data_IF_379733041712
#
_entry.id   IF_379733041712
#
_cell.length_a   1.000
_cell.length_b   1.000
_cell.length_c   1.000
_cell.angle_alpha   90.00
_cell.angle_beta   90.00
_cell.angle_gamma   90.00
#
_symmetry.space_group_name_H-M   'P 1'
#
loop_
_entity.id
_entity.type
_entity.pdbx_description
1 polymer ?
#
# COMPACT_ATOMS: atom_id res chain seq x y z
N UNK A 1 -46.59 -43.70 26.02
CA UNK A 1 -45.30 -43.74 24.95
C UNK A 1 -44.47 -42.36 25.34
N UNK A 2 -43.43 -41.88 25.78
CA UNK A 2 -42.66 -40.62 25.78
C UNK A 2 -41.36 -41.04 25.06
N UNK A 3 -41.18 -40.04 23.63
CA UNK A 3 -40.28 -40.00 23.10
C UNK A 3 -38.97 -39.43 23.29
N UNK A 4 -37.45 -39.95 24.17
CA UNK A 4 -36.61 -39.48 24.40
C UNK A 4 -35.96 -38.89 23.37
N UNK A 5 -35.97 -37.63 22.22
CA UNK A 5 -35.02 -37.19 21.85
C UNK A 5 -33.37 -36.65 22.51
N UNK A 6 -32.60 -37.86 22.32
CA UNK A 6 -31.21 -37.92 22.62
C UNK A 6 -30.62 -36.30 21.52
N UNK A 7 -30.08 -35.56 22.60
CA UNK A 7 -29.39 -34.47 22.27
C UNK A 7 -27.80 -34.42 21.85
N UNK A 8 -27.51 -35.12 20.73
CA UNK A 8 -25.70 -35.45 19.81
C UNK A 8 -25.49 -34.01 20.39
N UNK A 9 -24.40 -33.77 21.99
CA UNK A 9 -23.61 -33.00 21.97
C UNK A 9 -22.43 -33.51 20.63
N UNK A 10 -22.55 -32.28 19.66
CA UNK A 10 -21.46 -31.92 18.64
C UNK A 10 -19.89 -31.38 19.16
N UNK A 11 -18.96 -32.66 20.05
CA UNK A 11 -17.87 -32.52 20.32
C UNK A 11 -17.05 -31.63 19.64
N UNK A 12 -16.97 -30.31 19.97
CA UNK A 12 -15.98 -29.84 19.47
C UNK A 12 -14.33 -29.71 19.28
N UNK A 13 -14.54 -30.10 17.98
CA UNK A 13 -12.95 -30.91 18.36
C UNK A 13 -11.76 -29.45 17.98
N UNK A 14 -10.61 -29.37 18.90
CA UNK A 14 -9.86 -28.88 19.04
C UNK A 14 -9.02 -28.76 18.08
N UNK A 15 -9.34 -27.26 17.43
CA UNK A 15 -8.46 -27.14 16.22
C UNK A 15 -6.71 -26.48 16.63
N UNK A 16 -5.89 -27.76 15.85
CA UNK A 16 -4.76 -27.89 16.28
C UNK A 16 -3.66 -26.30 16.24
N UNK A 17 -3.44 -26.07 17.72
CA UNK A 17 -2.40 -24.90 17.59
C UNK A 17 -1.41 -24.66 16.29
N UNK A 18 -1.76 -23.63 15.51
CA UNK A 18 -1.12 -23.22 14.75
C UNK A 18 0.34 -22.86 15.42
N UNK A 19 1.34 -23.48 14.94
CA UNK A 19 2.97 -23.27 15.27
C UNK A 19 2.77 -21.25 14.66
N UNK A 20 3.35 -20.69 15.32
CA UNK A 20 3.98 -19.58 14.89
C UNK A 20 4.91 -19.68 14.05
N UNK A 21 4.75 -19.17 12.57
CA UNK A 21 5.89 -18.72 11.53
C UNK A 21 6.93 -18.42 11.85
N UNK A 22 8.44 -19.03 11.60
CA UNK A 22 9.60 -18.23 11.83
C UNK A 22 9.64 -16.81 11.76
N UNK A 23 9.44 -16.43 10.67
CA UNK A 23 9.22 -15.27 10.00
C UNK A 23 8.15 -13.95 10.47
N UNK A 24 7.13 -14.73 11.21
CA UNK A 24 6.03 -14.09 11.85
C UNK A 24 6.00 -12.48 12.42
N UNK A 25 5.67 -11.20 11.66
CA UNK A 25 5.87 -9.74 12.65
C UNK A 25 4.67 -9.83 13.60
N UNK A 26 4.15 -10.73 13.96
CA UNK A 26 2.82 -10.52 15.15
C UNK A 26 3.90 -9.89 16.22
N UNK A 27 3.36 -9.14 16.82
CA UNK A 27 4.06 -8.12 18.29
C UNK A 27 2.88 -8.94 19.61
N UNK A 28 3.52 -9.30 20.31
CA UNK A 28 2.96 -9.26 21.97
C UNK A 28 2.09 -8.35 21.49
N UNK A 29 0.85 -8.60 22.33
CA UNK A 29 -0.38 -7.56 22.55
C UNK A 29 -1.43 -7.66 21.79
N UNK A 30 -1.29 -8.02 20.72
CA UNK A 30 -1.96 -8.66 19.46
C UNK A 30 -3.32 -9.84 19.34
N UNK A 31 -3.95 -9.57 18.73
CA UNK A 31 -5.14 -11.13 19.53
C UNK A 31 -4.40 -12.20 18.80
N UNK A 32 -3.91 -11.86 17.40
CA UNK A 32 -3.53 -13.11 16.62
C UNK A 32 -2.09 -13.47 16.92
N UNK A 33 -1.72 -13.39 17.86
CA UNK A 33 -0.28 -13.83 18.98
C UNK A 33 -0.88 -14.98 19.82
N UNK A 34 -2.63 -14.39 20.45
CA UNK A 34 -2.74 -15.19 21.37
C UNK A 34 -3.45 -16.72 19.95
N UNK A 35 -3.50 -16.29 18.91
CA UNK A 35 -4.24 -17.79 17.98
C UNK A 35 -2.88 -18.75 17.58
N UNK A 36 -1.59 -18.46 17.93
CA UNK A 36 -0.58 -18.60 17.64
C UNK A 36 -0.03 -19.84 19.01
N UNK A 37 -0.75 -19.60 19.86
CA UNK A 37 -0.80 -20.23 21.57
C UNK A 37 -0.19 -19.38 22.08
N UNK A 38 0.28 -18.39 21.88
CA UNK A 38 0.60 -17.15 23.76
C UNK A 38 0.20 -17.27 24.07
N UNK A 39 1.00 -17.65 25.23
CA UNK A 39 -0.08 -17.48 26.74
C UNK A 39 0.61 -16.45 27.79
N UNK A 40 0.93 -15.27 26.93
CA UNK A 40 1.25 -14.02 27.76
C UNK A 40 -0.29 -12.97 28.32
N UNK A 41 -0.19 -12.97 29.32
CA UNK A 41 -1.50 -12.14 29.86
C UNK A 41 -1.89 -10.86 28.48
N UNK A 42 -1.29 -10.26 28.23
CA UNK A 42 -1.35 -9.31 27.35
C UNK A 42 -2.49 -9.74 26.22
N UNK A 43 -1.36 -10.65 25.60
CA UNK A 43 -2.00 -11.39 24.49
C UNK A 43 -3.53 -12.55 24.59
N UNK A 44 -3.96 -12.93 25.88
CA UNK A 44 -5.01 -13.42 25.75
C UNK A 44 -5.93 -12.45 25.72
N UNK A 45 -5.75 -11.38 26.72
CA UNK A 45 -6.43 -9.90 27.22
C UNK A 45 -7.04 -9.53 25.92
N UNK A 46 -5.81 -9.39 24.67
CA UNK A 46 -6.20 -8.54 23.12
C UNK A 46 -7.19 -9.68 22.68
N UNK A 47 -7.23 -11.12 22.78
CA UNK A 47 -7.77 -11.99 21.75
C UNK A 47 -9.65 -12.10 22.28
N UNK A 48 -9.64 -11.95 23.94
CA UNK A 48 -10.75 -11.83 24.48
C UNK A 48 -11.48 -10.65 23.90
N UNK A 49 -10.84 -9.47 24.00
CA UNK A 49 -11.79 -7.81 23.59
C UNK A 49 -12.17 -8.14 22.37
N UNK A 50 -11.02 -8.50 21.27
CA UNK A 50 -11.32 -9.08 19.99
C UNK A 50 -12.79 -10.14 19.57
N UNK A 51 -13.30 -10.71 20.72
CA UNK A 51 -13.84 -11.86 20.49
C UNK A 51 -15.15 -11.15 21.22
N UNK A 52 -14.98 -10.32 22.16
CA UNK A 52 -16.24 -9.81 22.66
C UNK A 52 -16.30 -8.88 21.59
N UNK A 53 -15.88 -8.01 20.94
CA UNK A 53 -16.21 -7.09 19.83
C UNK A 53 -17.18 -7.53 18.57
N UNK A 54 -16.15 -8.83 18.15
CA UNK A 54 -16.71 -9.27 17.41
C UNK A 54 -18.22 -9.87 17.58
N UNK A 55 -18.82 -10.61 18.51
CA UNK A 55 -20.17 -10.66 19.89
C UNK A 55 -20.96 -9.18 19.42
N UNK A 56 -20.31 -8.51 20.03
CA UNK A 56 -21.34 -7.44 20.21
C UNK A 56 -21.69 -6.68 18.32
N UNK A 57 -20.67 -7.04 17.37
CA UNK A 57 -20.82 -6.56 16.17
C UNK A 57 -22.25 -7.49 15.81
N UNK A 58 -21.70 -8.65 15.76
CA UNK A 58 -23.02 -10.06 15.81
C UNK A 58 -24.29 -9.41 15.68
N UNK A 59 -24.31 -9.18 17.73
CA UNK A 59 -25.91 -8.86 17.90
C UNK A 59 -26.01 -7.60 17.59
N UNK A 60 -25.42 -6.67 17.03
CA UNK A 60 -26.16 -5.99 16.56
C UNK A 60 -26.62 -5.71 14.55
N UNK A 61 -26.35 -7.09 14.19
CA UNK A 61 -26.45 -7.31 12.83
C UNK A 61 -25.48 -6.79 12.16
N UNK A 62 -24.03 -6.66 12.43
CA UNK A 62 -23.14 -6.08 11.25
C UNK A 62 -22.33 -7.51 10.80
N UNK A 63 -22.03 -6.92 9.60
CA UNK A 63 -21.10 -8.26 8.74
C UNK A 63 -19.90 -8.31 8.73
N UNK A 64 -19.42 -9.54 9.48
CA UNK A 64 -18.05 -9.92 9.24
C UNK A 64 -16.92 -9.31 8.45
N UNK A 65 -17.62 -9.29 7.20
CA UNK A 65 -16.60 -8.99 6.38
C UNK A 65 -17.66 -7.84 5.76
N UNK A 66 -16.71 -6.80 4.85
CA UNK A 66 -17.05 -5.58 4.34
C UNK A 66 -16.10 -5.50 2.92
N UNK A 67 -17.01 -4.42 2.25
CA UNK A 67 -16.08 -3.86 0.77
C UNK A 67 -14.96 -3.16 1.04
N UNK A 68 -14.10 -3.77 0.33
CA UNK A 68 -12.69 -3.09 0.85
C UNK A 68 -12.08 -1.06 0.31
N UNK A 69 -13.13 -1.27 -0.40
CA UNK A 69 -12.79 0.50 -1.47
C UNK A 69 -12.89 1.30 -0.35
N UNK A 70 -13.71 1.44 0.51
CA UNK A 70 -13.23 2.59 2.35
C UNK A 70 -11.83 2.28 2.44
N UNK A 71 -11.67 1.37 2.77
CA UNK A 71 -10.17 1.01 3.32
C UNK A 71 -9.32 1.32 2.07
N UNK A 72 -9.32 0.76 0.92
CA UNK A 72 -8.62 1.18 -0.15
C UNK A 72 -8.34 2.83 0.08
N UNK A 73 -9.49 3.09 -0.60
CA UNK A 73 -9.02 4.75 -0.57
C UNK A 73 -8.93 5.71 0.48
N UNK A 74 -8.93 5.53 1.69
CA UNK A 74 -7.90 5.87 2.93
C UNK A 74 -6.89 5.88 2.87
N UNK A 75 -5.86 3.88 2.62
CA UNK A 75 -4.54 3.78 2.38
C UNK A 75 -4.06 4.86 1.08
N UNK A 76 -4.66 4.92 0.36
CA UNK A 76 -4.44 5.83 -1.02
C UNK A 76 -3.96 7.13 -0.42
N UNK A 77 -4.96 8.07 0.53
CA UNK A 77 -4.54 9.36 0.94
C UNK A 77 -3.41 8.94 1.85
N UNK A 78 -3.26 8.26 2.82
CA UNK A 78 -2.27 8.03 3.93
C UNK A 78 -0.96 7.46 2.70
N UNK A 79 -1.03 7.09 1.52
CA UNK A 79 0.33 7.12 1.02
C UNK A 79 0.02 8.71 0.16
N UNK A 80 -0.62 9.32 -0.33
CA UNK A 80 -0.17 10.56 -0.48
C UNK A 80 0.40 11.39 0.87
N UNK A 81 0.17 11.27 1.81
CA UNK A 81 0.69 11.88 2.47
C UNK A 81 1.93 11.32 3.30
N UNK A 82 2.54 10.64 2.08
CA UNK A 82 3.79 9.74 3.02
C UNK A 82 4.16 8.60 3.80
N UNK A 83 2.93 7.98 3.94
CA UNK A 83 3.11 6.67 4.85
C UNK A 83 3.38 5.53 4.31
N UNK A 84 4.62 4.56 3.98
CA UNK A 84 4.49 3.32 2.99
C UNK A 84 3.24 2.13 3.28
N UNK A 85 3.00 1.05 2.65
CA UNK A 85 2.53 0.56 3.46
C UNK A 85 3.00 -0.67 4.75
N UNK A 86 4.07 -0.41 5.00
CA UNK A 86 4.66 -1.10 5.53
C UNK A 86 3.94 -0.07 7.38
N UNK A 87 4.46 0.98 7.30
CA UNK A 87 3.50 2.32 8.41
C UNK A 87 2.07 2.31 8.31
N UNK A 88 1.44 1.77 7.38
CA UNK A 88 0.00 1.81 7.60
C UNK A 88 -0.54 0.31 8.19
N UNK A 89 0.64 -0.46 7.94
CA UNK A 89 0.63 -2.25 8.79
C UNK A 89 0.77 -1.80 9.96
N UNK A 90 2.10 -1.03 9.88
CA UNK A 90 2.30 -1.10 11.50
C UNK A 90 1.48 -0.17 12.22
N UNK A 91 1.00 1.11 11.89
CA UNK A 91 -0.29 1.79 12.88
C UNK A 91 -1.48 0.79 12.94
N UNK A 92 -2.01 -0.07 11.84
CA UNK A 92 -3.23 -0.53 11.79
C UNK A 92 -2.87 -2.00 12.82
N UNK A 93 -1.77 -2.25 12.98
CA UNK A 93 -1.73 -3.66 13.98
C UNK A 93 -2.39 -4.60 13.17
N UNK A 94 -1.86 -4.49 11.02
CA UNK A 94 -2.40 -5.67 10.14
C UNK A 94 -0.75 -6.30 9.42
N UNK A 95 -1.22 -6.53 8.65
CA UNK A 95 0.41 -7.74 8.26
C UNK A 95 0.33 -6.53 6.20
N UNK A 96 1.73 -6.19 6.23
CA UNK A 96 1.90 -5.85 4.96
C UNK A 96 1.24 -6.18 3.93
N UNK A 97 1.61 -7.67 3.22
CA UNK A 97 0.52 -8.40 2.45
C UNK A 97 -0.85 -7.67 2.47
N UNK A 98 -1.60 -7.45 3.61
CA UNK A 98 -3.58 -7.38 3.45
C UNK A 98 -3.19 -5.78 3.59
N UNK A 99 -2.66 -5.24 3.66
CA UNK A 99 -2.34 -3.47 3.40
C UNK A 99 -1.83 -3.16 1.87
N UNK A 100 -1.02 -4.01 1.45
CA UNK A 100 -1.02 -4.46 -0.01
C UNK A 100 -2.28 -4.79 -1.31
N UNK A 101 -2.50 -5.70 -0.45
CA UNK A 101 -3.59 -6.11 -1.31
C UNK A 101 -4.68 -5.08 -1.58
N UNK A 102 -5.19 -4.61 -0.17
CA UNK A 102 -6.49 -3.38 -0.19
C UNK A 102 -5.54 -2.21 -0.97
N UNK A 103 -4.45 -1.72 -0.70
CA UNK A 103 -3.99 -0.68 -1.81
C UNK A 103 -4.13 -1.13 -3.28
N UNK A 104 -3.69 -2.02 -3.63
CA UNK A 104 -4.09 -2.46 -4.81
C UNK A 104 -5.64 -2.89 -5.62
N UNK A 105 -6.57 -2.48 -4.32
CA UNK A 105 -7.79 -2.75 -5.05
C UNK A 105 -8.41 -1.68 -5.79
N UNK A 106 -8.77 -1.45 -6.79
CA UNK A 106 -9.33 -0.50 -7.84
C UNK A 106 -10.47 0.20 -6.89
N UNK A 107 -10.90 1.62 -7.14
CA UNK A 107 -11.66 1.86 -6.76
C UNK A 107 -13.65 1.35 -6.72
N UNK A 108 -12.71 0.92 -7.72
CA UNK A 108 -14.81 0.49 -8.50
C UNK A 108 -14.64 -0.72 -9.14
N UNK A 109 -14.09 -2.06 -8.10
CA UNK A 109 -13.90 -3.29 -8.69
C UNK A 109 -14.59 -3.87 -7.92
N UNK A 110 -15.98 -4.46 -8.13
CA UNK A 110 -16.88 -5.27 -7.46
C UNK A 110 -16.13 -6.88 -7.40
N UNK A 111 -15.23 -7.16 -7.97
CA UNK A 111 -14.20 -8.70 -7.81
C UNK A 111 -13.39 -8.69 -6.59
N UNK A 112 -13.27 -7.51 -6.04
CA UNK A 112 -12.37 -7.44 -5.20
C UNK A 112 -12.99 -7.81 -3.84
N UNK A 113 -12.32 -9.04 -3.30
CA UNK A 113 -12.02 -10.17 -1.96
C UNK A 113 -12.68 -9.22 -0.55
N UNK A 114 -13.87 -8.99 -0.27
CA UNK A 114 -14.35 -8.69 1.23
C UNK A 114 -12.94 -9.03 2.19
N UNK A 115 -13.16 -8.02 3.14
CA UNK A 115 -11.94 -7.82 3.98
C UNK A 115 -13.01 -8.12 5.26
N UNK A 116 -11.98 -8.50 6.09
CA UNK A 116 -12.05 -8.21 8.04
C UNK A 116 -12.94 -6.94 8.21
N UNK A 117 -14.26 -6.52 8.64
CA UNK A 117 -14.53 -5.23 9.80
C UNK A 117 -13.20 -4.32 10.04
N UNK A 118 -13.13 -5.69 10.91
CA UNK A 118 -11.83 -4.85 11.68
C UNK A 118 -10.86 -4.15 11.32
N UNK A 119 -10.24 -5.07 10.17
CA UNK A 119 -8.95 -4.89 9.46
C UNK A 119 -9.07 -3.02 8.27
N UNK A 120 -10.84 -3.25 7.90
CA UNK A 120 -11.42 -1.57 7.49
C UNK A 120 -11.37 -0.68 8.22
N UNK A 121 -11.91 -1.06 9.59
CA UNK A 121 -12.04 -0.32 10.63
C UNK A 121 -10.87 0.51 10.95
N UNK A 122 -9.49 -1.08 11.47
CA UNK A 122 -8.36 -0.53 12.00
C UNK A 122 -7.58 0.65 10.73
N UNK A 123 -7.46 0.11 9.45
CA UNK A 123 -6.63 1.08 8.82
C UNK A 123 -7.92 2.53 8.13
N UNK A 124 -9.23 2.56 8.75
CA UNK A 124 -9.88 3.54 8.79
C UNK A 124 -9.49 4.86 10.19
N UNK A 125 -9.52 4.13 11.06
CA UNK A 125 -8.66 4.83 12.04
C UNK A 125 -7.12 5.35 12.25
N UNK A 126 -6.66 4.87 11.28
CA UNK A 126 -5.31 5.57 11.50
C UNK A 126 -5.54 7.67 11.03
N UNK A 127 -5.29 8.15 11.81
CA UNK A 127 -5.16 9.67 11.80
C UNK A 127 -4.27 10.02 10.52
N UNK A 128 -4.61 11.03 9.76
CA UNK A 128 -3.60 11.55 8.49
C UNK A 128 -2.70 12.36 10.00
N UNK A 129 -1.70 12.29 8.91
CA UNK A 129 -0.06 12.88 9.64
C UNK A 129 -0.66 14.38 8.95
N UNK A 130 -0.23 15.34 10.10
CA UNK A 130 -0.54 16.68 10.22
C UNK A 130 0.22 17.65 9.42
N UNK A 131 1.72 16.93 8.99
CA UNK A 131 2.24 17.23 7.97
C UNK A 131 2.57 15.72 7.64
N UNK A 132 3.24 15.84 5.73
CA UNK A 132 4.53 14.98 5.21
C UNK A 132 5.73 15.15 6.20
N UNK A 133 5.67 13.84 7.52
CA UNK A 133 6.85 13.48 8.20
C UNK A 133 7.66 12.69 7.29
N UNK A 134 9.12 13.53 6.35
CA UNK A 134 9.67 12.22 5.89
C UNK A 134 10.45 11.70 6.37
N UNK A 135 10.48 11.35 7.47
CA UNK A 135 11.14 10.60 8.88
C UNK A 135 11.00 9.54 8.85
N UNK A 136 10.30 8.73 8.11
CA UNK A 136 10.31 7.63 7.45
C UNK A 136 10.44 6.80 5.99
N UNK A 137 11.44 6.49 6.00
CA UNK A 137 12.08 6.19 4.08
C UNK A 137 11.16 5.30 4.22
N UNK A 138 9.69 5.45 3.57
CA UNK A 138 9.35 4.10 3.10
C UNK A 138 10.07 4.01 1.61
N UNK A 139 10.66 2.72 1.75
CA UNK A 139 11.13 2.24 0.20
C UNK A 139 9.76 1.88 -0.99
N UNK A 140 9.81 2.60 -1.76
CA UNK A 140 8.52 1.82 -2.72
C UNK A 140 9.04 1.00 -4.08
N UNK A 141 8.07 0.62 -4.94
CA UNK A 141 8.16 0.07 -6.24
C UNK A 141 8.36 1.66 -6.92
N UNK A 142 9.07 1.25 -8.13
CA UNK A 142 9.91 1.92 -8.94
C UNK A 142 9.17 2.22 -10.34
N UNK A 143 8.52 0.91 -10.56
CA UNK A 143 8.02 1.08 -12.04
C UNK A 143 7.20 2.08 -12.26
N UNK A 144 5.96 2.42 -11.50
CA UNK A 144 5.31 3.44 -11.91
C UNK A 144 5.99 4.79 -12.07
N UNK A 145 7.14 5.18 -11.10
CA UNK A 145 7.88 6.14 -11.05
C UNK A 145 8.69 6.38 -12.35
N UNK A 146 9.53 5.24 -13.29
CA UNK A 146 10.16 5.04 -13.90
C UNK A 146 8.97 5.56 -15.52
N UNK A 147 8.03 4.86 -15.78
CA UNK A 147 7.08 4.85 -16.52
C UNK A 147 6.20 6.48 -16.84
N UNK A 148 6.38 7.20 -15.38
CA UNK A 148 6.21 8.59 -15.68
C UNK A 148 7.42 9.37 -15.84
N UNK A 149 8.45 9.06 -15.78
CA UNK A 149 9.81 9.63 -16.33
C UNK A 149 9.81 9.28 -17.96
N UNK A 150 9.48 8.16 -18.17
CA UNK A 150 9.37 8.13 -19.90
C UNK A 150 8.13 8.67 -20.12
N UNK A 151 7.34 8.78 -19.75
CA UNK A 151 6.47 9.48 -20.30
C UNK A 151 6.97 11.33 -21.01
N UNK A 152 7.26 11.56 -19.59
CA UNK A 152 7.84 12.85 -19.71
C UNK A 152 9.04 13.14 -20.80
N UNK A 153 10.40 11.92 -20.84
CA UNK A 153 11.02 12.30 -22.04
C UNK A 153 10.69 11.52 -23.40
N UNK A 154 9.64 11.53 -23.43
CA UNK A 154 8.76 11.20 -24.92
C UNK A 154 7.85 12.45 -25.16
N UNK A 155 7.50 13.14 -24.27
CA UNK A 155 7.11 14.63 -24.77
C UNK A 155 8.16 15.37 -24.54
N UNK A 156 9.73 15.08 -24.41
CA UNK A 156 10.64 15.70 -24.60
C UNK A 156 10.92 16.66 -23.88
N UNK A 157 11.18 16.04 -22.04
CA UNK A 157 11.02 16.68 -20.90
C UNK A 157 12.95 16.52 -20.76
N UNK A 158 14.08 17.39 -20.66
CA UNK A 158 15.29 16.57 -20.65
C UNK A 158 15.13 16.20 -19.40
N UNK A 159 16.12 15.27 -19.31
CA UNK A 159 16.30 15.14 -17.51
C UNK A 159 17.08 15.42 -16.61
N UNK A 160 18.17 16.94 -16.97
CA UNK A 160 18.33 18.12 -16.54
C UNK A 160 17.41 19.01 -15.90
N UNK A 161 16.83 19.15 -16.82
CA UNK A 161 15.63 20.17 -16.27
C UNK A 161 14.22 19.43 -15.13
N UNK A 162 14.05 18.04 -15.33
CA UNK A 162 13.43 17.35 -14.64
C UNK A 162 14.06 16.96 -12.94
N UNK A 163 15.39 17.05 -13.04
CA UNK A 163 16.17 16.99 -11.72
C UNK A 163 16.44 17.92 -10.91
N UNK A 164 16.59 19.72 -11.72
CA UNK A 164 16.22 21.20 -11.28
C UNK A 164 15.30 21.15 -10.70
N UNK A 165 13.78 20.27 -11.36
CA UNK A 165 12.61 20.82 -11.17
C UNK A 165 12.22 19.75 -9.41
N UNK A 166 12.63 18.29 -9.10
CA UNK A 166 12.82 17.46 -8.28
C UNK A 166 13.70 18.19 -7.28
N UNK A 167 14.92 18.57 -7.26
CA UNK A 167 15.66 18.84 -6.13
C UNK A 167 16.33 17.55 -6.32
N UNK A 168 17.18 16.73 -7.37
CA UNK A 168 17.78 15.90 -7.31
C UNK A 168 19.16 15.88 -8.40
N UNK A 169 20.05 14.85 -7.92
CA UNK A 169 21.20 14.50 -9.43
C UNK A 169 20.32 14.44 -10.85
N UNK A 170 20.49 14.77 -11.94
CA UNK A 170 20.33 14.06 -13.16
C UNK A 170 20.62 12.40 -13.37
N UNK A 171 22.02 12.32 -12.69
CA UNK A 171 22.05 10.90 -12.71
C UNK A 171 20.56 9.97 -11.90
N UNK A 172 20.41 10.57 -10.44
CA UNK A 172 19.39 10.01 -10.27
C UNK A 172 18.24 9.73 -10.93
N UNK A 173 17.65 10.69 -11.98
CA UNK A 173 16.20 10.43 -12.75
C UNK A 173 16.63 9.48 -13.63
N UNK A 174 18.00 9.49 -14.35
CA UNK A 174 18.25 8.57 -14.80
C UNK A 174 18.21 6.99 -14.56
N UNK A 175 18.49 7.18 -13.18
CA UNK A 175 18.62 5.65 -12.89
C UNK A 175 17.39 5.46 -12.27
N UNK A 176 16.71 6.27 -11.47
CA UNK A 176 15.07 6.09 -11.22
C UNK A 176 14.22 5.65 -12.58
N UNK A 177 14.39 5.90 -13.70
CA UNK A 177 13.86 5.62 -15.16
C UNK A 177 14.70 4.27 -15.15
N UNK A 178 15.92 3.34 -15.41
CA UNK A 178 16.48 3.07 -16.18
C UNK A 178 16.75 1.69 -15.66
N UNK A 179 17.17 1.72 -14.23
CA UNK A 179 17.65 0.36 -13.68
C UNK A 179 17.49 0.65 -12.03
N UNK A 180 16.58 1.51 -11.06
CA UNK A 180 16.49 0.91 -9.61
C UNK A 180 15.43 0.32 -9.29
N UNK A 181 15.01 -0.71 -8.76
CA UNK A 181 14.17 -1.33 -8.48
C UNK A 181 13.26 -0.43 -7.46
N UNK A 182 14.05 -0.04 -6.49
CA UNK A 182 13.30 0.90 -5.47
C UNK A 182 13.82 2.49 -4.78
N UNK A 183 12.81 2.74 -4.70
CA UNK A 183 13.37 4.47 -4.20
C UNK A 183 11.99 4.97 -3.08
N UNK A 184 12.95 6.26 -2.83
CA UNK A 184 12.04 6.90 -1.52
C UNK A 184 10.49 6.87 -2.12
N UNK A 185 9.38 7.15 -1.02
CA UNK A 185 8.23 7.21 -1.47
C UNK A 185 7.72 8.60 -1.55
N UNK A 186 8.67 9.41 -1.16
CA UNK A 186 8.17 10.68 -0.97
C UNK A 186 9.09 11.45 -2.67
N UNK A 187 10.61 10.35 -3.10
CA UNK A 187 10.54 11.11 -4.24
C UNK A 187 9.64 10.40 -5.29
N UNK A 188 9.06 9.47 -5.33
CA UNK A 188 7.81 8.70 -6.28
C UNK A 188 6.90 9.65 -6.15
N UNK A 189 6.28 10.03 -5.55
CA UNK A 189 5.08 11.78 -4.80
C UNK A 189 5.76 12.61 -5.67
N UNK A 190 6.62 12.83 -5.43
CA UNK A 190 7.32 14.39 -6.33
C UNK A 190 7.44 14.21 -7.58
N UNK A 191 7.99 13.24 -8.31
CA UNK A 191 7.82 12.47 -9.75
C UNK A 191 6.65 12.65 -10.34
N UNK A 192 5.42 11.43 -9.14
CA UNK A 192 3.86 12.01 -9.44
C UNK A 192 3.26 13.39 -10.10
N UNK A 193 3.79 14.20 -8.95
CA UNK A 193 3.13 15.32 -9.05
C UNK A 193 3.61 16.23 -10.23
N UNK A 194 4.95 15.98 -10.45
CA UNK A 194 6.02 16.48 -11.50
C UNK A 194 5.41 16.12 -12.58
N UNK A 195 4.80 14.88 -13.30
CA UNK A 195 4.01 14.45 -14.07
C UNK A 195 3.02 15.32 -14.59
N UNK A 196 2.00 15.18 -13.36
CA UNK A 196 0.85 15.80 -13.32
C UNK A 196 1.30 17.42 -14.20
N UNK A 197 1.76 17.99 -13.42
CA UNK A 197 2.12 19.63 -13.67
C UNK A 197 2.49 19.51 -14.87
N UNK A 198 3.26 18.40 -15.81
CA UNK A 198 4.55 19.06 -17.28
C UNK A 198 3.68 18.10 -18.40
N UNK A 199 2.69 17.03 -17.98
CA UNK A 199 2.85 15.71 -19.02
C UNK A 199 1.82 16.91 -20.37
N UNK A 200 1.01 17.86 -19.77
CA UNK A 200 0.44 18.53 -20.87
C UNK A 200 0.88 19.73 -21.21
N UNK A 201 2.41 20.02 -21.27
CA UNK A 201 2.66 21.57 -21.45
C UNK A 201 3.63 21.13 -21.80
N UNK A 202 3.89 21.89 -23.08
CA UNK A 202 5.44 21.90 -24.64
C UNK A 202 6.41 22.58 -23.57
N UNK A 203 7.21 21.91 -23.75
CA UNK A 203 8.56 21.99 -23.06
C UNK A 203 9.46 23.53 -23.45
N UNK A 204 9.15 23.82 -25.13
CA UNK A 204 9.57 24.80 -25.78
C UNK A 204 8.70 25.97 -25.11
N UNK A 205 7.63 26.24 -24.66
CA UNK A 205 7.15 27.32 -23.54
C UNK A 205 8.13 27.69 -22.11
N UNK A 206 9.13 26.52 -21.73
CA UNK A 206 9.76 26.50 -20.28
C UNK A 206 11.02 27.16 -20.92
N UNK A 207 11.52 26.98 -21.70
CA UNK A 207 12.49 27.71 -22.35
C UNK A 207 13.47 26.80 -22.57
N UNK A 208 12.83 25.50 -22.91
CA UNK A 208 13.72 24.45 -23.38
C UNK A 208 14.26 24.64 -24.88
N UNK A 209 15.69 24.63 -25.42
CA UNK A 209 15.91 24.78 -26.83
C UNK A 209 14.79 23.30 -27.59
N UNK A 210 14.66 24.11 -28.88
CA UNK A 210 13.91 22.54 -29.60
C UNK A 210 15.09 21.55 -29.90
N UNK A 211 16.47 21.89 -30.35
CA UNK A 211 17.46 20.76 -30.29
C UNK A 211 17.26 19.61 -29.49
N UNK A 212 17.25 19.87 -27.75
CA UNK A 212 17.24 19.60 -26.56
C UNK A 212 15.94 18.88 -26.48
N UNK A 213 14.68 18.85 -27.37
CA UNK A 213 13.60 18.45 -27.17
C UNK A 213 13.63 17.00 -28.20
N UNK A 214 13.99 17.70 -29.35
CA UNK A 214 14.08 16.77 -30.00
C UNK A 214 15.33 15.52 -29.78
N UNK A 215 16.44 16.02 -29.34
CA UNK A 215 17.25 14.74 -28.56
C UNK A 215 16.50 14.09 -27.93
N UNK A 216 16.13 14.65 -26.83
CA UNK A 216 15.46 13.83 -25.38
C UNK A 216 14.66 12.82 -26.04
N UNK A 217 13.47 13.67 -27.35
CA UNK A 217 12.65 12.32 -27.85
C UNK A 217 13.18 11.29 -28.81
N UNK A 218 14.24 11.46 -29.53
CA UNK A 218 15.17 10.95 -30.26
C UNK A 218 16.34 9.27 -29.14
N UNK A 219 16.32 10.11 -27.88
CA UNK A 219 16.48 9.14 -27.11
C UNK A 219 15.43 8.28 -26.22
N UNK A 220 14.29 8.63 -25.94
CA UNK A 220 13.59 7.88 -25.67
C UNK A 220 13.54 7.15 -26.63
N UNK A 221 12.96 7.25 -27.35
CA UNK A 221 12.30 6.41 -28.65
C UNK A 221 13.62 5.15 -28.78
N UNK A 222 14.43 5.50 -28.98
CA UNK A 222 15.71 4.29 -29.21
C UNK A 222 15.62 3.50 -27.61
N UNK A 223 15.31 3.92 -26.82
CA UNK A 223 15.24 2.86 -25.34
C UNK A 223 14.10 2.06 -25.49
N UNK A 224 12.57 2.36 -26.05
CA UNK A 224 11.56 1.52 -26.19
C UNK A 224 11.72 0.72 -26.99
N UNK A 225 12.49 1.02 -28.34
CA UNK A 225 13.03 0.00 -29.14
C UNK A 225 14.14 -1.19 -28.52
N UNK A 226 14.69 -0.99 -28.18
CA UNK A 226 15.78 -1.60 -27.24
C UNK A 226 15.42 -2.57 -25.94
N UNK A 227 14.08 -2.25 -25.47
CA UNK A 227 13.54 -3.13 -24.35
C UNK A 227 12.05 -4.23 -25.07
N UNK A 228 11.98 -4.03 -26.24
CA UNK A 228 10.84 -4.46 -26.88
C UNK A 228 11.85 -6.01 -27.87
N UNK A 229 12.99 -6.07 -27.87
CA UNK A 229 13.67 -6.93 -28.44
C UNK A 229 14.23 -7.94 -26.89
#
# INVERSE_FOLDING_TARGET
>A
MPLTGEQSASVAVPVARQRRPRRSTVRHGQASCADYGCARAECRQAALRARRQRERDRARGLPARVPPHAAARWAVRLRGQGMSAQDIADRAGLSVTLVRRVLRTPAHDTTAPDIARTSADAILGIPLPHRRNPGTPGLTDSAEASRLLADLARAGWPATTLAQRLDVNPRTVAEVRDKRPRLHLDLALRISRLHRDLINFNPAGYGIHPTDIARTRAAAARRMAATAT
#
